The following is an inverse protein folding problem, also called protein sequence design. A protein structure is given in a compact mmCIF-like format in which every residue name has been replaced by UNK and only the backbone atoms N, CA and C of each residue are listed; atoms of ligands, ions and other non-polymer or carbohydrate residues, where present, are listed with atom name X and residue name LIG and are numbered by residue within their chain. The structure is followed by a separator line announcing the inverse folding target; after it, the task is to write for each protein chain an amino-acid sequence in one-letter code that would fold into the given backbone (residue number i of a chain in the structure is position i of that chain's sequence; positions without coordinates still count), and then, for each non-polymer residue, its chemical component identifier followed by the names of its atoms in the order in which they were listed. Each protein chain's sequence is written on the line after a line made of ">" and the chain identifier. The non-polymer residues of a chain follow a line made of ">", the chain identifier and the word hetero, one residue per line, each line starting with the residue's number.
data_IF_842633821429
#
_entry.id   IF_842633821429
#
_cell.length_a   1.000
_cell.length_b   1.000
_cell.length_c   1.000
_cell.angle_alpha   90.00
_cell.angle_beta   90.00
_cell.angle_gamma   90.00
#
_symmetry.space_group_name_H-M   'P 1'
#
loop_
_entity.id
_entity.type
_entity.pdbx_description
1 polymer ?
#
# COMPACT_ATOMS: atom_id res chain seq x y z
N UNK A 1 4.69 0.06 18.64
CA UNK A 1 3.33 1.01 17.78
C UNK A 1 3.57 0.55 16.32
N UNK A 2 2.32 -0.15 15.75
CA UNK A 2 2.27 -0.32 14.44
C UNK A 2 2.29 1.09 13.55
N UNK A 3 3.16 1.54 12.80
CA UNK A 3 2.95 3.10 12.36
C UNK A 3 2.19 2.87 10.70
N UNK A 4 0.89 3.04 11.16
CA UNK A 4 0.27 2.30 9.42
C UNK A 4 0.44 3.22 8.87
N UNK A 5 0.50 4.39 9.06
CA UNK A 5 0.60 6.10 7.77
C UNK A 5 2.01 6.25 7.60
N UNK A 6 2.49 5.29 8.08
CA UNK A 6 4.36 5.79 7.05
C UNK A 6 4.42 4.98 5.99
N UNK A 7 5.22 4.95 5.22
CA UNK A 7 5.23 4.54 3.69
C UNK A 7 5.97 3.82 3.76
N UNK A 8 6.44 1.84 3.44
CA UNK A 8 7.06 1.19 3.41
C UNK A 8 8.39 1.94 2.71
N UNK A 9 9.65 1.96 2.63
CA UNK A 9 11.06 1.93 2.09
C UNK A 9 11.29 1.17 1.14
N UNK A 10 10.45 0.25 0.67
CA UNK A 10 10.43 -0.64 -0.54
C UNK A 10 9.82 0.18 -1.55
N UNK A 11 8.67 1.06 -1.44
CA UNK A 11 8.15 2.29 -2.05
C UNK A 11 6.25 1.06 -2.38
N UNK A 12 5.95 1.87 -2.80
CA UNK A 12 4.87 1.51 -2.99
C UNK A 12 4.06 0.07 -4.07
N UNK A 13 5.61 -0.09 -5.02
CA UNK A 13 5.00 -1.37 -6.09
C UNK A 13 5.01 -2.27 -5.37
N UNK A 14 5.41 -2.73 -4.74
CA UNK A 14 5.01 -3.86 -3.84
C UNK A 14 4.07 -4.71 -3.31
N UNK A 15 3.50 -3.45 -2.94
CA UNK A 15 2.48 -3.42 -2.02
C UNK A 15 0.70 -4.35 -2.38
N UNK A 16 0.98 -5.45 -1.54
CA UNK A 16 -0.56 -6.87 -1.91
C UNK A 16 -1.33 -6.24 -1.27
N UNK A 17 -2.78 -5.75 -1.09
CA UNK A 17 -3.66 -5.64 -0.94
C UNK A 17 -3.98 -6.76 0.15
N UNK A 18 -4.72 -6.53 1.60
CA UNK A 18 -5.16 -7.17 2.60
C UNK A 18 -6.52 -6.87 2.91
N UNK A 19 -6.83 -7.81 3.64
CA UNK A 19 -8.54 -7.85 4.13
C UNK A 19 -8.27 -6.34 5.15
N UNK A 20 -9.79 -5.91 4.95
CA UNK A 20 -9.67 -4.26 5.62
C UNK A 20 -10.47 -4.67 7.13
N UNK A 21 -9.63 -4.33 8.30
CA UNK A 21 -9.82 -4.22 9.61
C UNK A 21 -11.19 -3.59 9.61
N UNK A 22 -12.36 -3.91 10.76
CA UNK A 22 -13.52 -3.20 10.54
C UNK A 22 -13.08 -1.97 10.93
N UNK A 23 -12.20 -1.64 11.80
CA UNK A 23 -11.84 -0.02 12.33
C UNK A 23 -11.06 0.72 11.11
N UNK A 24 -10.80 0.50 11.00
CA UNK A 24 -10.31 0.81 8.88
C UNK A 24 -11.60 1.29 7.91
N UNK A 25 -12.77 0.76 8.09
CA UNK A 25 -14.29 1.95 7.33
C UNK A 25 -13.93 2.75 8.12
N UNK A 26 -13.93 2.94 9.19
CA UNK A 26 -13.91 5.11 9.07
C UNK A 26 -13.22 5.91 8.47
N UNK A 27 -11.69 5.26 7.31
CA UNK A 27 -10.75 5.84 6.44
C UNK A 27 -11.39 4.92 5.06
N UNK A 28 -12.53 5.75 4.79
CA UNK A 28 -13.24 4.47 3.33
C UNK A 28 -12.45 5.22 2.29
N UNK A 29 -11.45 6.38 2.22
CA UNK A 29 -10.33 6.63 1.29
C UNK A 29 -9.29 6.28 1.04
N UNK A 30 -8.91 5.26 2.12
CA UNK A 30 -7.49 4.35 2.39
C UNK A 30 -7.73 3.05 2.10
N UNK A 31 -6.93 2.13 1.73
CA UNK A 31 -6.99 0.72 1.62
C UNK A 31 -5.81 -0.13 2.43
N UNK A 32 -6.13 -1.09 2.58
CA UNK A 32 -4.83 -1.80 3.62
C UNK A 32 -3.84 -2.29 2.92
N UNK A 33 -2.67 -2.63 2.41
CA UNK A 33 -1.69 -3.32 2.19
C UNK A 33 -0.36 -3.35 2.93
N UNK A 34 0.14 -5.01 3.05
CA UNK A 34 1.09 -5.17 2.88
C UNK A 34 2.53 -5.23 1.72
N UNK A 35 3.58 -4.76 1.61
CA UNK A 35 4.51 -5.08 1.25
C UNK A 35 4.83 -6.10 1.12
N UNK A 36 5.05 -7.13 -0.21
CA UNK A 36 5.46 -8.31 0.05
C UNK A 36 6.84 -8.32 0.11
N UNK A 37 8.15 -7.56 0.11
CA UNK A 37 9.37 -7.21 0.48
C UNK A 37 9.49 -7.68 1.79
N UNK A 38 9.10 -6.38 2.60
CA UNK A 38 9.40 -5.90 3.73
C UNK A 38 8.13 -6.43 4.77
N UNK A 39 7.20 -6.96 4.42
CA UNK A 39 6.23 -7.36 5.52
C UNK A 39 5.01 -6.61 5.66
N UNK A 40 5.95 -5.30 5.81
CA UNK A 40 5.49 -3.79 6.43
C UNK A 40 3.56 -3.16 6.28
N UNK A 41 3.18 -3.36 7.15
CA UNK A 41 2.04 -2.73 6.70
C UNK A 41 1.59 -1.67 6.62
N UNK A 42 0.89 -0.93 5.78
CA UNK A 42 0.64 0.55 5.87
C UNK A 42 -1.17 0.85 4.85
N UNK A 43 -1.28 1.64 5.60
CA UNK A 43 -2.49 2.37 4.33
C UNK A 43 -2.11 3.53 3.37
N UNK A 44 -2.92 3.17 2.04
CA UNK A 44 -2.31 3.65 1.12
C UNK A 44 -3.69 4.22 0.63
N UNK A 45 -3.88 5.21 -0.86
CA UNK A 45 -4.82 4.94 -1.58
C UNK A 45 -4.41 4.13 -2.61
N UNK A 46 -5.76 3.46 -3.49
CA UNK A 46 -5.52 2.69 -4.11
C UNK A 46 -4.80 3.71 -5.51
N UNK A 47 -5.41 4.70 -5.95
CA UNK A 47 -4.81 5.58 -6.74
C UNK A 47 -3.09 5.55 -6.57
N UNK A 48 -2.38 5.69 -5.66
CA UNK A 48 -1.12 5.68 -5.61
C UNK A 48 -0.26 4.76 -5.71
N UNK A 49 -0.78 3.82 -5.08
CA UNK A 49 -0.44 2.19 -5.35
C UNK A 49 -0.25 2.18 -6.94
N UNK A 50 -1.69 2.22 -7.64
CA UNK A 50 -1.68 1.90 -9.21
C UNK A 50 -0.95 2.86 -9.84
N UNK A 51 -0.51 3.80 -9.66
CA UNK A 51 0.53 4.77 -10.00
C UNK A 51 1.83 3.87 -10.16
N UNK A 52 1.84 3.91 -8.59
CA UNK A 52 3.11 3.41 -8.48
C UNK A 52 3.80 1.98 -9.70
N UNK A 53 2.41 0.88 -9.27
CA UNK A 53 2.76 -0.19 -10.03
C UNK A 53 2.48 0.23 -11.66
N UNK A 54 2.01 0.75 -12.21
CA UNK A 54 1.88 1.26 -13.93
C UNK A 54 3.64 1.60 -14.01
N UNK A 55 4.07 2.87 -13.35
CA UNK A 55 4.84 3.71 -13.59
C UNK A 55 6.08 2.55 -13.63
N UNK A 56 6.14 1.74 -12.43
CA UNK A 56 7.19 0.56 -12.45
C UNK A 56 6.91 -0.44 -13.62
N UNK A 57 6.29 -0.61 -13.96
CA UNK A 57 5.81 -1.64 -15.69
C UNK A 57 6.45 -0.44 -16.42
N UNK A 58 5.77 0.83 -16.61
CA UNK A 58 6.36 1.55 -17.91
C UNK A 58 7.70 1.55 -18.16
N UNK A 59 8.69 1.68 -16.78
CA UNK A 59 9.96 2.06 -16.42
C UNK A 59 10.71 0.90 -16.85
N UNK A 60 10.31 -0.41 -16.95
CA UNK A 60 11.19 -1.72 -17.15
C UNK A 60 10.80 -2.56 -18.67
N UNK A 61 9.85 -1.65 -19.85
CA UNK A 61 9.76 -2.16 -20.50
C UNK A 61 10.73 -1.56 -21.66
#
# INVERSE_FOLDING_TARGET
>A
MLNYFSRCSCGLRHLARIERRPWMRLFSSQRFYQCSACGKKQLASERAVNEAVFKYRSENV
#
